data_IF_132355209541
#
_entry.id   IF_132355209541
#
_cell.length_a   1.000
_cell.length_b   1.000
_cell.length_c   1.000
_cell.angle_alpha   90.00
_cell.angle_beta   90.00
_cell.angle_gamma   90.00
#
_symmetry.space_group_name_H-M   'P 1'
#
loop_
_entity.id
_entity.type
_entity.pdbx_description
1 polymer ?
#
# COMPACT_ATOMS: atom_id res chain seq x y z
N UNK A 1 -30.93 7.85 72.53
CA UNK A 1 -31.68 6.68 71.43
C UNK A 1 -32.64 7.64 70.84
N UNK A 2 -32.32 7.82 69.83
CA UNK A 2 -33.16 8.32 68.62
C UNK A 2 -32.39 9.15 67.15
N UNK A 3 -32.63 7.39 65.90
CA UNK A 3 -32.40 8.66 64.65
C UNK A 3 -31.38 9.10 64.04
N UNK A 4 -30.79 8.83 63.37
CA UNK A 4 -30.44 8.43 61.91
C UNK A 4 -31.34 9.23 60.85
N UNK A 5 -31.10 10.30 60.68
CA UNK A 5 -30.60 11.23 59.08
C UNK A 5 -29.69 12.20 58.63
N UNK A 6 -29.44 11.94 57.47
CA UNK A 6 -29.22 12.06 56.68
C UNK A 6 -28.14 11.41 55.74
N UNK A 7 -28.31 10.73 55.35
CA UNK A 7 -27.82 9.57 54.51
C UNK A 7 -27.90 9.37 52.95
N UNK A 8 -28.28 11.67 52.24
CA UNK A 8 -28.93 11.36 51.04
C UNK A 8 -28.34 12.36 50.41
N UNK A 9 -27.48 12.64 49.97
CA UNK A 9 -26.94 14.20 49.24
C UNK A 9 -25.53 14.19 48.69
N UNK A 10 -24.75 13.27 48.80
CA UNK A 10 -23.55 13.51 48.59
C UNK A 10 -22.63 12.04 47.12
N UNK A 11 -23.62 11.21 46.91
CA UNK A 11 -23.47 10.16 46.19
C UNK A 11 -23.53 10.86 44.64
N UNK A 12 -24.06 11.75 44.64
CA UNK A 12 -24.95 12.50 43.51
C UNK A 12 -23.83 13.42 42.50
N UNK A 13 -22.69 13.57 42.39
CA UNK A 13 -21.45 14.07 41.82
C UNK A 13 -20.22 13.69 41.59
N UNK A 14 -20.31 12.60 41.62
CA UNK A 14 -19.16 11.21 41.48
C UNK A 14 -19.76 10.42 40.57
N UNK A 15 -20.83 10.34 39.74
CA UNK A 15 -21.32 8.89 38.38
C UNK A 15 -21.33 10.00 37.28
N UNK A 16 -21.80 11.50 37.43
CA UNK A 16 -21.81 12.34 36.17
C UNK A 16 -20.61 12.58 35.92
N UNK A 17 -19.20 12.29 36.34
CA UNK A 17 -17.43 12.47 35.77
C UNK A 17 -17.62 11.40 34.98
N UNK A 18 -17.81 10.39 35.09
CA UNK A 18 -17.39 8.86 34.51
C UNK A 18 -17.96 8.29 33.86
N UNK A 19 -19.48 8.65 33.02
CA UNK A 19 -19.56 8.46 32.07
C UNK A 19 -19.93 9.19 30.99
N UNK A 20 -19.05 10.71 31.09
CA UNK A 20 -18.08 11.13 29.93
C UNK A 20 -17.43 11.11 29.59
N UNK A 21 -16.89 9.80 29.51
CA UNK A 21 -15.25 9.33 29.20
C UNK A 21 -15.51 7.75 28.45
N UNK A 22 -16.58 7.47 28.54
CA UNK A 22 -16.82 6.07 27.66
C UNK A 22 -17.81 6.01 26.33
N UNK A 23 -17.68 7.56 25.68
CA UNK A 23 -18.53 7.61 24.65
C UNK A 23 -18.25 8.40 23.53
N UNK A 24 -17.28 7.91 23.09
CA UNK A 24 -16.81 8.44 21.39
C UNK A 24 -15.30 7.47 21.27
N UNK A 25 -15.03 6.15 21.43
CA UNK A 25 -14.71 4.98 20.22
C UNK A 25 -15.62 4.73 19.44
N UNK A 26 -16.04 5.67 18.93
CA UNK A 26 -17.08 5.60 17.45
C UNK A 26 -15.79 4.77 16.42
N UNK A 27 -16.10 3.25 16.25
CA UNK A 27 -15.85 2.29 15.58
C UNK A 27 -15.90 2.93 14.00
N UNK A 28 -14.50 3.54 13.83
CA UNK A 28 -14.23 3.65 12.53
C UNK A 28 -12.48 2.39 11.88
N UNK A 29 -13.45 1.13 12.14
CA UNK A 29 -13.06 0.44 10.78
C UNK A 29 -13.25 1.03 9.36
N UNK A 30 -12.15 1.69 9.45
CA UNK A 30 -11.81 2.40 8.07
C UNK A 30 -11.66 1.22 7.42
N UNK A 31 -12.74 0.70 6.98
CA UNK A 31 -12.51 -0.44 6.02
C UNK A 31 -11.31 0.34 4.70
N UNK A 32 -9.51 -0.82 4.90
CA UNK A 32 -9.09 -0.18 4.23
C UNK A 32 -9.65 -0.16 2.69
N UNK A 33 -9.28 0.89 2.19
CA UNK A 33 -9.61 1.36 0.77
C UNK A 33 -8.94 0.03 -0.05
N UNK A 34 -9.49 -0.96 -0.77
CA UNK A 34 -8.92 -2.11 -1.10
C UNK A 34 -9.10 -1.22 -2.99
N UNK A 35 -7.74 -1.04 -3.33
CA UNK A 35 -7.62 -0.68 -4.94
C UNK A 35 -7.98 -1.76 -5.79
N UNK A 36 -9.21 -2.56 -5.71
CA UNK A 36 -8.98 -3.75 -6.30
C UNK A 36 -9.09 -3.59 -8.05
N UNK A 37 -9.91 -2.88 -8.50
CA UNK A 37 -9.84 -2.31 -9.98
C UNK A 37 -9.15 -1.88 -10.66
N UNK A 38 -8.84 -1.63 -12.18
CA UNK A 38 -7.93 -0.71 -13.03
C UNK A 38 -8.48 0.60 -12.70
N UNK A 39 -9.83 0.79 -12.96
CA UNK A 39 -10.37 2.37 -12.49
C UNK A 39 -10.20 2.89 -11.17
N UNK A 40 -10.63 1.90 -10.51
CA UNK A 40 -9.86 2.48 -8.84
C UNK A 40 -8.25 2.68 -9.25
N UNK A 41 -8.03 2.23 -9.58
CA UNK A 41 -6.40 2.72 -9.64
C UNK A 41 -5.84 3.86 -10.43
N UNK A 42 -6.61 3.96 -11.69
CA UNK A 42 -6.12 5.27 -12.35
C UNK A 42 -7.36 6.68 -11.70
N UNK A 43 -8.23 6.36 -11.00
CA UNK A 43 -8.44 7.49 -10.32
C UNK A 43 -7.73 7.61 -9.12
N UNK A 44 -7.28 6.69 -8.08
CA UNK A 44 -6.47 6.83 -7.55
C UNK A 44 -5.00 7.45 -7.61
N UNK A 45 -4.25 6.96 -8.73
CA UNK A 45 -3.50 8.36 -9.71
C UNK A 45 -3.73 9.14 -10.03
N UNK A 46 -4.39 9.32 -10.49
CA UNK A 46 -4.57 10.94 -10.56
C UNK A 46 -5.00 11.81 -9.78
N UNK A 47 -5.11 11.76 -8.61
CA UNK A 47 -5.55 12.73 -7.20
C UNK A 47 -4.16 13.13 -7.08
N UNK A 48 -4.00 14.25 -6.89
CA UNK A 48 -2.67 15.37 -6.13
C UNK A 48 -2.58 14.90 -4.96
N UNK A 49 -0.92 14.68 -5.02
CA UNK A 49 -0.47 14.51 -3.63
C UNK A 49 -0.30 15.25 -2.52
N UNK A 50 -1.18 14.86 -1.70
CA UNK A 50 -1.97 15.84 -0.31
C UNK A 50 -3.31 16.87 -0.43
N UNK A 51 -4.40 16.49 -1.74
CA UNK A 51 -5.46 17.31 -2.05
C UNK A 51 -6.34 16.75 -1.16
N UNK A 52 -6.53 15.46 -0.51
CA UNK A 52 -7.52 15.08 0.05
C UNK A 52 -6.62 14.34 1.45
N UNK A 53 -7.25 14.38 2.64
CA UNK A 53 -6.78 13.88 3.77
C UNK A 53 -5.82 12.70 3.66
N UNK A 54 -4.73 12.89 3.70
CA UNK A 54 -3.80 11.50 3.74
C UNK A 54 -3.93 10.10 3.19
N UNK A 55 -4.72 9.66 3.27
CA UNK A 55 -5.33 8.15 3.21
C UNK A 55 -5.66 7.63 1.79
N UNK A 56 -6.31 8.48 0.93
CA UNK A 56 -6.53 8.44 -0.59
C UNK A 56 -5.50 8.83 -1.67
N UNK A 57 -4.57 9.97 -1.16
CA UNK A 57 -3.45 10.46 -2.11
C UNK A 57 -2.30 9.49 -1.77
N UNK A 58 -2.47 8.87 -0.71
CA UNK A 58 -1.14 7.69 -0.58
C UNK A 58 -1.17 6.16 -1.18
N UNK A 59 -2.48 5.97 -1.78
CA UNK A 59 -3.09 4.56 -2.06
C UNK A 59 -2.21 4.49 -3.14
N UNK A 60 -2.49 5.37 -4.08
CA UNK A 60 -1.51 4.18 -5.60
C UNK A 60 -0.36 4.13 -5.07
N UNK A 61 0.64 5.33 -4.37
CA UNK A 61 1.66 5.11 -4.15
C UNK A 61 1.87 4.02 -3.37
N UNK A 62 0.86 3.58 -2.40
CA UNK A 62 0.93 2.50 -1.71
C UNK A 62 1.10 0.93 -1.99
N UNK A 63 -0.09 0.75 -3.28
CA UNK A 63 -0.21 0.01 -3.89
C UNK A 63 0.92 0.22 -4.99
N UNK A 64 1.53 0.83 -5.27
CA UNK A 64 2.60 0.42 -6.11
C UNK A 64 3.86 0.22 -5.59
N UNK A 65 4.22 0.57 -4.68
CA UNK A 65 5.26 0.62 -3.73
C UNK A 65 4.97 -1.23 -3.21
N UNK A 66 3.74 -1.48 -2.67
CA UNK A 66 3.46 -3.07 -2.49
C UNK A 66 3.51 -3.64 -3.41
N UNK A 67 3.45 -3.42 -4.57
CA UNK A 67 3.44 -4.52 -5.85
C UNK A 67 4.55 -4.60 -6.17
N UNK A 68 5.14 -3.36 -6.48
CA UNK A 68 6.59 -3.78 -7.04
C UNK A 68 7.54 -4.40 -6.10
N UNK A 69 7.91 -4.39 -4.38
CA UNK A 69 8.16 -5.12 -3.60
C UNK A 69 7.71 -6.64 -3.54
N UNK A 70 6.95 -6.74 -3.65
CA UNK A 70 6.08 -8.02 -3.76
C UNK A 70 6.54 -8.88 -5.05
N UNK A 71 6.86 -8.54 -5.83
CA UNK A 71 7.06 -9.06 -7.73
C UNK A 71 8.16 -9.54 -7.72
N UNK A 72 9.15 -10.55 -7.55
CA UNK A 72 10.32 -10.60 -7.71
C UNK A 72 10.49 -10.52 -9.20
N UNK A 73 9.78 -10.75 -10.20
CA UNK A 73 9.78 -10.34 -11.82
C UNK A 73 10.04 -9.09 -11.66
N UNK A 74 10.51 -7.92 -10.89
CA UNK A 74 10.28 -6.57 -11.14
C UNK A 74 11.36 -6.62 -10.49
N UNK A 75 13.38 -6.13 -11.19
CA UNK A 75 14.33 -5.96 -11.11
C UNK A 75 14.08 -4.13 -11.00
N UNK A 76 15.52 -3.92 -9.84
CA UNK A 76 15.93 -2.03 -10.16
C UNK A 76 17.04 -1.93 -10.48
N UNK A 77 17.38 -1.49 -11.48
CA UNK A 77 18.91 -1.60 -12.05
C UNK A 77 19.83 -1.04 -10.69
N UNK A 78 19.48 -0.14 -9.92
CA UNK A 78 20.55 0.67 -9.38
C UNK A 78 20.98 -0.29 -8.14
N UNK A 79 19.95 -1.43 -7.87
CA UNK A 79 20.18 -2.68 -7.25
C UNK A 79 20.69 -3.86 -6.94
N UNK A 80 20.65 -4.05 -8.23
CA UNK A 80 21.00 -5.22 -8.77
C UNK A 80 22.82 -5.68 -8.53
N UNK A 81 22.70 -7.26 -7.85
CA UNK A 81 23.85 -7.18 -7.20
C UNK A 81 25.26 -7.54 -8.73
N UNK A 82 26.38 -7.25 -8.38
CA UNK A 82 26.98 -7.15 -9.78
C UNK A 82 27.59 -8.45 -10.12
N UNK A 83 27.75 -9.06 -11.14
CA UNK A 83 27.77 -10.31 -12.03
C UNK A 83 28.75 -11.00 -10.97
N UNK A 84 29.54 -10.94 -10.71
CA UNK A 84 30.33 -11.57 -9.87
C UNK A 84 29.27 -12.24 -8.63
N UNK A 85 28.77 -11.15 -7.83
CA UNK A 85 27.98 -11.65 -6.43
C UNK A 85 26.79 -12.31 -7.00
N UNK A 86 26.27 -12.03 -8.36
CA UNK A 86 25.28 -13.41 -8.76
C UNK A 86 25.31 -14.63 -8.38
N UNK A 87 26.66 -14.66 -9.48
CA UNK A 87 27.48 -16.00 -10.15
C UNK A 87 28.05 -16.74 -8.47
N UNK A 88 28.57 -15.65 -7.15
CA UNK A 88 28.78 -16.37 -6.04
C UNK A 88 27.14 -16.93 -5.62
N UNK A 89 25.99 -16.18 -5.10
CA UNK A 89 24.96 -16.40 -4.77
C UNK A 89 24.57 -17.85 -5.44
N UNK A 90 24.39 -18.02 -7.01
CA UNK A 90 23.41 -18.89 -7.83
C UNK A 90 24.23 -20.21 -7.24
N UNK A 91 25.72 -20.11 -7.07
CA UNK A 91 27.06 -21.30 -6.27
C UNK A 91 26.63 -21.62 -5.00
N UNK A 92 26.25 -21.26 -4.44
CA UNK A 92 26.45 -21.36 -2.82
C UNK A 92 24.86 -20.88 -1.87
N UNK A 93 23.87 -20.03 -2.69
CA UNK A 93 23.15 -20.14 -2.16
C UNK A 93 21.66 -21.63 -2.41
N UNK A 94 21.46 -22.42 -1.02
CA UNK A 94 20.20 -23.31 -1.74
C UNK A 94 19.17 -22.54 -2.28
N UNK A 95 18.28 -23.44 -2.63
CA UNK A 95 16.63 -22.64 -3.47
C UNK A 95 15.91 -22.17 -2.81
N UNK A 96 16.21 -21.03 -1.65
CA UNK A 96 15.64 -20.28 -0.87
C UNK A 96 14.86 -19.41 -1.13
N UNK A 97 13.67 -18.93 -0.59
CA UNK A 97 12.89 -17.40 -1.22
C UNK A 97 13.66 -16.78 -1.33
N UNK A 98 15.20 -16.16 -0.52
CA UNK A 98 16.04 -14.99 -0.76
C UNK A 98 16.46 -15.19 -2.03
N UNK A 99 16.53 -16.04 -2.52
CA UNK A 99 17.38 -16.62 -4.34
C UNK A 99 16.57 -16.19 -4.86
N UNK A 100 15.37 -16.51 -4.95
CA UNK A 100 14.31 -15.65 -6.10
C UNK A 100 14.78 -14.44 -6.70
N UNK A 101 15.20 -13.52 -6.19
CA UNK A 101 15.56 -12.55 -6.55
C UNK A 101 17.15 -12.43 -7.53
N UNK A 102 17.21 -14.16 -7.47
CA UNK A 102 18.52 -14.22 -8.66
C UNK A 102 18.20 -15.02 -9.79
N UNK A 103 17.03 -15.04 -9.68
CA UNK A 103 16.25 -15.06 -11.42
C UNK A 103 16.51 -14.42 -12.12
N UNK A 104 16.65 -13.78 -13.01
CA UNK A 104 16.59 -12.93 -14.02
C UNK A 104 15.11 -11.95 -14.32
N UNK A 105 14.78 -11.13 -13.70
CA UNK A 105 13.77 -10.16 -14.13
C UNK A 105 13.83 -9.97 -15.09
N UNK A 106 12.02 -10.08 -14.86
CA UNK A 106 11.40 -10.12 -16.54
C UNK A 106 10.74 -8.24 -16.68
N UNK A 107 11.18 -7.44 -15.34
CA UNK A 107 11.03 -6.20 -15.79
C UNK A 107 12.03 -4.80 -15.47
N UNK A 108 12.56 -4.40 -16.15
CA UNK A 108 13.87 -3.34 -15.62
C UNK A 108 13.14 -2.21 -15.09
N UNK A 109 13.02 -1.56 -14.20
CA UNK A 109 12.80 -0.46 -13.67
C UNK A 109 14.25 0.58 -13.08
N UNK A 110 14.49 1.51 -13.91
CA UNK A 110 15.75 1.91 -13.41
C UNK A 110 16.40 2.57 -12.04
N UNK A 111 14.84 3.16 -11.53
CA UNK A 111 15.43 3.26 -9.60
C UNK A 111 13.40 3.91 -9.38
N UNK A 112 14.04 3.91 -7.79
CA UNK A 112 12.38 4.49 -7.21
C UNK A 112 11.66 5.68 -8.16
N UNK A 113 12.37 6.34 -9.16
CA UNK A 113 11.80 7.90 -9.95
C UNK A 113 11.38 6.78 -10.86
N UNK A 114 11.08 5.90 -11.18
CA UNK A 114 10.22 4.71 -12.25
C UNK A 114 8.78 4.41 -11.54
N UNK A 115 8.68 4.86 -10.31
CA UNK A 115 7.44 4.41 -9.27
C UNK A 115 6.64 5.97 -9.95
N UNK A 116 7.46 7.07 -9.91
CA UNK A 116 6.55 8.18 -10.58
C UNK A 116 6.19 7.93 -11.79
N UNK A 117 7.25 6.84 -12.94
CA UNK A 117 6.50 7.22 -14.25
C UNK A 117 5.58 6.04 -14.40
N UNK A 118 5.49 5.11 -13.73
CA UNK A 118 4.39 4.13 -13.88
C UNK A 118 3.12 4.84 -13.38
N UNK A 119 2.92 5.52 -12.19
CA UNK A 119 2.01 6.17 -11.79
C UNK A 119 1.22 6.86 -12.71
N UNK A 120 2.44 7.91 -13.45
CA UNK A 120 1.76 8.71 -14.75
C UNK A 120 1.69 7.94 -15.97
N UNK A 121 2.07 6.81 -16.04
CA UNK A 121 1.62 6.08 -17.11
C UNK A 121 0.30 5.07 -17.04
N UNK A 122 0.03 5.13 -15.68
CA UNK A 122 -1.72 4.32 -14.90
C UNK A 122 -2.17 5.88 -15.55
N UNK A 123 -2.08 6.63 -15.02
CA UNK A 123 -2.91 8.07 -14.84
C UNK A 123 -3.87 8.55 -16.02
N UNK A 124 -2.65 8.32 -16.81
CA UNK A 124 -2.87 8.49 -18.68
C UNK A 124 -3.85 7.48 -19.05
N UNK A 125 -4.08 5.94 -18.88
CA UNK A 125 -5.54 5.57 -19.16
C UNK A 125 -6.82 6.33 -18.66
N UNK A 126 -7.93 6.20 -19.70
CA UNK A 126 -9.15 5.99 -19.55
C UNK A 126 -9.93 5.13 -18.19
N UNK A 127 -10.23 5.76 -17.43
CA UNK A 127 -10.63 4.91 -16.58
C UNK A 127 -12.31 3.45 -17.04
N UNK A 128 -12.62 4.21 -17.72
CA UNK A 128 -13.78 3.29 -18.71
C UNK A 128 -13.05 1.63 -19.45
N UNK A 129 -11.97 2.51 -20.26
CA UNK A 129 -11.15 1.34 -20.95
C UNK A 129 -10.65 0.40 -19.78
N UNK A 130 -10.19 0.40 -18.73
CA UNK A 130 -9.84 -0.56 -17.18
C UNK A 130 -10.75 -0.89 -16.63
N UNK A 131 -11.87 -0.74 -16.54
CA UNK A 131 -12.70 -0.91 -15.18
C UNK A 131 -12.99 -2.67 -14.94
N UNK A 132 -12.99 -3.36 -15.85
CA UNK A 132 -13.32 -4.81 -15.56
C UNK A 132 -11.84 -5.49 -15.75
N UNK A 133 -11.08 -4.60 -15.33
CA UNK A 133 -9.21 -5.37 -15.07
C UNK A 133 -8.90 -5.20 -13.55
N UNK A 134 -8.28 -6.07 -13.06
CA UNK A 134 -7.95 -6.07 -11.53
C UNK A 134 -6.62 -4.72 -11.74
N UNK A 135 -6.51 -4.23 -10.54
CA UNK A 135 -5.56 -2.92 -10.19
C UNK A 135 -4.13 -3.86 -10.88
N UNK A 136 -3.75 -5.28 -10.09
CA UNK A 136 -2.69 -5.61 -10.55
C UNK A 136 -2.55 -6.18 -12.00
N UNK A 137 -3.38 -6.65 -12.63
CA UNK A 137 -3.10 -7.00 -14.12
C UNK A 137 -2.89 -5.54 -14.78
N UNK A 138 -3.62 -4.24 -14.37
CA UNK A 138 -3.43 -3.11 -15.17
C UNK A 138 -1.78 -3.10 -14.96
N UNK A 139 -1.33 -3.29 -14.09
CA UNK A 139 0.47 -2.68 -13.16
C UNK A 139 0.90 -3.71 -13.98
N UNK A 140 0.57 -5.18 -13.94
CA UNK A 140 1.93 -6.19 -15.52
C UNK A 140 1.72 -5.42 -16.41
N UNK A 141 0.61 -5.27 -17.11
CA UNK A 141 0.65 -4.78 -18.86
C UNK A 141 0.83 -3.68 -19.19
N UNK A 142 1.24 -2.74 -17.91
CA UNK A 142 1.95 -1.53 -18.32
C UNK A 142 3.65 -2.10 -18.00
N UNK A 143 4.32 -2.46 -17.29
CA UNK A 143 5.53 -3.14 -17.20
C UNK A 143 5.83 -4.29 -18.16
N UNK A 144 5.36 -4.89 -18.73
CA UNK A 144 5.39 -5.71 -20.30
C UNK A 144 5.45 -5.03 -21.06
N UNK A 145 4.84 -3.25 -21.08
CA UNK A 145 4.59 -2.64 -22.47
C UNK A 145 5.93 -1.72 -22.54
N UNK A 146 6.67 -1.38 -21.23
CA UNK A 146 7.59 -0.49 -21.03
C UNK A 146 8.54 -0.54 -20.44
N UNK A 147 8.29 -1.44 -19.97
CA UNK A 147 9.60 -1.63 -18.99
C UNK A 147 9.90 -3.23 -18.83
N UNK A 148 9.90 -3.80 -20.53
CA UNK A 148 10.79 -5.25 -20.46
C UNK A 148 12.71 -5.06 -19.82
N UNK A 149 12.88 -6.13 -19.45
CA UNK A 149 14.50 -6.19 -19.56
C UNK A 149 14.95 -6.57 -20.95
N UNK A 150 15.65 -5.96 -21.34
CA UNK A 150 16.72 -5.90 -22.30
C UNK A 150 17.34 -7.69 -22.34
N UNK A 151 17.34 -8.72 -23.72
CA UNK A 151 17.51 -10.11 -23.72
C UNK A 151 19.37 -10.08 -23.18
#
# INVERSE_FOLDING_TARGET
MTRILVQAASFLCSTTLLVMLAHEEANAEGSAQVLGSGSQLVEACRMPVGTNGLTLSGLCEGFLLGFLQAHPEVGFSDEQPSEYMQRVMRTRAPAHPETASLKSPSFCLSSLESVEQVRQAIAARDPASVANRSATGLVVEILERDYPCPP
#
